data_IF_372147916247
#
_entry.id   IF_372147916247
#
_cell.length_a   1.000
_cell.length_b   1.000
_cell.length_c   1.000
_cell.angle_alpha   90.00
_cell.angle_beta   90.00
_cell.angle_gamma   90.00
#
_symmetry.space_group_name_H-M   'P 1'
#
loop_
_entity.id
_entity.type
_entity.pdbx_description
1 polymer ?
#
# COMPACT_ATOMS: atom_id res chain seq x y z
N UNK A 1 -25.23 15.74 -42.75
CA UNK A 1 -25.40 14.96 -41.26
C UNK A 1 -24.97 13.83 -41.34
N UNK A 2 -24.47 13.09 -39.96
CA UNK A 2 -23.77 12.03 -38.97
C UNK A 2 -22.22 12.40 -39.23
N UNK A 3 -21.55 13.27 -38.23
CA UNK A 3 -20.11 13.29 -37.50
C UNK A 3 -21.00 12.93 -36.23
N UNK A 4 -20.85 11.78 -35.31
CA UNK A 4 -21.05 11.80 -34.02
C UNK A 4 -20.73 10.33 -33.15
N UNK A 5 -20.03 9.67 -33.64
CA UNK A 5 -19.82 8.49 -32.62
C UNK A 5 -18.48 8.27 -32.00
N UNK A 6 -17.48 9.72 -31.75
CA UNK A 6 -16.56 9.45 -31.16
C UNK A 6 -15.99 9.65 -29.64
N UNK A 7 -16.99 10.01 -28.81
CA UNK A 7 -17.38 10.94 -27.96
C UNK A 7 -17.33 10.02 -26.30
N UNK A 8 -17.70 8.18 -26.74
CA UNK A 8 -18.16 7.56 -25.79
C UNK A 8 -17.05 6.51 -24.98
N UNK A 9 -15.95 6.38 -25.91
CA UNK A 9 -15.53 5.59 -25.54
C UNK A 9 -14.03 6.15 -24.74
N UNK A 10 -13.57 7.47 -24.46
CA UNK A 10 -13.29 7.85 -23.88
C UNK A 10 -12.88 8.30 -22.67
N UNK A 11 -14.32 8.54 -22.39
CA UNK A 11 -14.97 8.77 -20.80
C UNK A 11 -15.15 7.66 -20.17
N UNK A 12 -15.32 6.91 -20.58
CA UNK A 12 -15.01 4.85 -19.93
C UNK A 12 -13.92 4.76 -19.59
N UNK A 13 -12.45 4.96 -20.57
CA UNK A 13 -11.12 4.72 -20.18
C UNK A 13 -10.57 5.45 -19.37
N UNK A 14 -11.32 7.09 -19.41
CA UNK A 14 -11.01 7.75 -17.47
C UNK A 14 -11.66 7.36 -16.62
N UNK A 15 -12.57 6.63 -16.61
CA UNK A 15 -13.62 6.28 -15.16
C UNK A 15 -12.52 4.55 -14.82
N UNK A 16 -11.92 4.03 -15.57
CA UNK A 16 -11.49 2.56 -15.50
C UNK A 16 -10.45 3.33 -15.58
N UNK A 17 -9.42 4.09 -15.70
CA UNK A 17 -7.57 4.47 -15.29
C UNK A 17 -8.58 5.32 -13.87
N UNK A 18 -9.50 5.79 -13.54
CA UNK A 18 -9.62 6.44 -12.07
C UNK A 18 -9.85 5.59 -11.07
N UNK A 19 -10.56 4.15 -11.71
CA UNK A 19 -10.96 3.27 -10.45
C UNK A 19 -9.58 2.30 -10.14
N UNK A 20 -8.77 2.06 -10.97
CA UNK A 20 -7.19 1.42 -11.33
C UNK A 20 -6.39 2.21 -10.11
N UNK A 21 -6.27 3.87 -10.41
CA UNK A 21 -5.41 4.34 -9.15
C UNK A 21 -5.95 4.50 -7.54
N UNK A 22 -7.77 5.06 -7.52
CA UNK A 22 -8.16 4.61 -6.88
C UNK A 22 -8.08 2.88 -5.73
N UNK A 23 -7.87 1.72 -6.25
CA UNK A 23 -7.09 0.64 -5.99
C UNK A 23 -5.84 0.73 -5.21
N UNK A 24 -5.08 1.47 -5.88
CA UNK A 24 -3.13 1.61 -6.08
C UNK A 24 -3.39 2.76 -4.86
N UNK A 25 -3.93 3.64 -4.34
CA UNK A 25 -4.40 4.72 -3.40
C UNK A 25 -4.88 3.57 -2.32
N UNK A 26 -5.87 2.78 -2.48
CA UNK A 26 -5.98 1.55 -0.97
C UNK A 26 -5.16 0.93 -0.77
N UNK A 27 -4.29 0.55 -1.54
CA UNK A 27 -3.44 -0.79 -1.24
C UNK A 27 -2.20 -0.09 -0.54
N UNK A 28 -2.01 1.33 -0.74
CA UNK A 28 -1.19 1.99 -0.46
C UNK A 28 -1.43 2.12 1.08
N UNK A 29 -2.65 2.89 1.59
CA UNK A 29 -3.15 3.08 2.70
C UNK A 29 -3.13 1.59 3.46
N UNK A 30 -3.32 0.23 2.84
CA UNK A 30 -2.83 -0.61 3.12
C UNK A 30 -1.96 -1.40 3.99
N UNK A 31 -0.62 -1.28 3.26
CA UNK A 31 0.91 -1.13 3.84
C UNK A 31 1.16 -0.56 4.61
N UNK A 32 0.84 0.66 4.87
CA UNK A 32 0.99 1.51 5.73
C UNK A 32 0.33 1.48 7.58
N UNK A 33 -0.59 0.80 6.94
CA UNK A 33 -1.41 0.07 8.15
C UNK A 33 -1.13 -0.99 8.59
N UNK A 34 -0.43 -1.61 7.77
CA UNK A 34 0.29 -3.04 8.14
C UNK A 34 1.48 -2.53 8.91
N UNK A 35 1.97 -1.64 7.98
CA UNK A 35 3.28 -0.91 8.94
C UNK A 35 3.46 -0.81 10.16
N UNK A 36 2.45 0.01 10.38
CA UNK A 36 2.15 0.50 11.62
C UNK A 36 1.44 -0.57 13.17
N UNK A 37 0.76 -2.18 12.25
CA UNK A 37 0.59 -2.68 13.02
C UNK A 37 1.28 -3.50 13.42
N UNK A 38 2.70 -3.72 12.58
CA UNK A 38 3.77 -4.22 12.92
C UNK A 38 4.59 -3.89 13.81
N UNK A 39 4.86 -2.29 13.73
CA UNK A 39 5.74 -1.55 14.58
C UNK A 39 5.29 -1.49 15.91
N UNK A 40 3.77 -1.60 16.43
CA UNK A 40 3.08 -1.73 17.85
C UNK A 40 3.44 -3.02 18.31
N UNK A 41 3.08 -4.34 17.64
CA UNK A 41 3.28 -5.37 17.95
C UNK A 41 5.01 -5.78 18.03
N UNK A 42 5.60 -5.41 17.08
CA UNK A 42 7.39 -4.96 18.06
C UNK A 42 7.91 -4.40 18.84
N UNK A 43 6.85 -2.88 19.14
CA UNK A 43 6.90 -2.22 20.54
C UNK A 43 6.22 -3.11 21.38
N UNK A 44 5.23 -3.66 21.33
CA UNK A 44 4.93 -4.76 22.95
C UNK A 44 6.01 -5.98 23.17
N UNK A 45 6.63 -6.56 22.01
CA UNK A 45 7.62 -7.25 22.25
C UNK A 45 9.16 -6.74 23.07
N UNK A 46 8.91 -5.73 22.48
CA UNK A 46 10.52 -5.00 23.38
C UNK A 46 9.98 -4.92 24.69
N UNK A 47 9.11 -4.28 24.94
CA UNK A 47 8.64 -4.01 26.52
C UNK A 47 8.10 -4.99 27.14
N UNK A 48 7.74 -6.43 26.82
CA UNK A 48 7.96 -7.86 27.20
C UNK A 48 9.39 -8.52 27.08
N UNK A 49 10.54 -7.20 26.70
CA UNK A 49 12.22 -8.22 26.92
C UNK A 49 12.54 -9.22 25.51
N UNK A 50 11.71 -9.68 24.75
CA UNK A 50 11.51 -10.66 23.69
C UNK A 50 12.11 -9.97 22.48
N UNK A 51 13.34 -9.39 22.38
CA UNK A 51 13.30 -9.00 21.07
C UNK A 51 14.25 -10.20 20.22
N UNK A 52 14.56 -11.05 21.20
CA UNK A 52 15.37 -12.22 20.21
C UNK A 52 14.45 -13.08 20.10
N UNK A 53 13.12 -12.65 19.96
CA UNK A 53 12.29 -14.17 20.01
C UNK A 53 11.99 -14.54 18.05
N UNK A 54 11.78 -15.89 17.76
CA UNK A 54 11.82 -15.84 16.12
C UNK A 54 10.58 -14.77 15.73
N UNK A 55 9.63 -14.64 16.45
CA UNK A 55 7.98 -13.56 16.20
C UNK A 55 9.35 -12.53 16.04
N UNK A 56 9.70 -11.85 17.20
CA UNK A 56 9.86 -10.28 16.63
C UNK A 56 11.43 -10.07 15.23
N UNK A 57 12.30 -11.56 15.18
CA UNK A 57 12.68 -11.32 14.06
C UNK A 57 12.23 -11.78 12.76
N UNK A 58 11.16 -12.24 12.85
CA UNK A 58 10.14 -12.40 11.62
C UNK A 58 9.39 -10.80 11.21
N UNK A 59 8.45 -10.18 12.48
CA UNK A 59 8.20 -9.11 12.39
C UNK A 59 8.94 -7.64 11.55
N UNK A 60 10.19 -7.90 12.29
CA UNK A 60 11.58 -7.21 11.48
C UNK A 60 11.56 -7.32 10.51
N UNK A 61 12.07 -8.82 9.48
CA UNK A 61 11.60 -8.97 8.31
C UNK A 61 10.94 -8.26 7.94
N UNK A 62 9.56 -8.64 8.14
CA UNK A 62 8.02 -8.21 7.70
C UNK A 62 8.11 -6.95 7.37
N UNK A 63 8.36 -5.87 8.76
CA UNK A 63 8.77 -4.46 8.09
C UNK A 63 9.74 -4.02 7.73
N UNK A 64 10.87 -4.58 7.25
CA UNK A 64 11.72 -4.07 6.31
C UNK A 64 10.94 -4.20 5.09
N UNK A 65 10.39 -5.56 4.52
CA UNK A 65 9.81 -5.20 3.22
C UNK A 65 8.56 -4.35 3.42
N UNK A 66 7.98 -4.08 4.26
CA UNK A 66 7.06 -3.05 4.00
C UNK A 66 7.31 -1.84 4.33
N UNK A 67 8.41 -1.33 4.69
CA UNK A 67 9.09 0.16 4.14
C UNK A 67 9.74 0.53 3.07
N UNK A 68 10.14 -1.24 2.32
CA UNK A 68 10.77 -0.78 1.30
C UNK A 68 9.01 -0.65 -0.07
N UNK A 69 8.57 -1.33 0.07
CA UNK A 69 7.01 -1.41 -0.44
C UNK A 69 6.53 0.67 -0.42
N UNK A 70 6.44 0.61 1.08
CA UNK A 70 5.65 2.18 1.18
C UNK A 70 6.58 3.31 0.74
N UNK A 71 8.28 3.15 0.77
CA UNK A 71 8.99 4.15 -0.08
C UNK A 71 8.90 3.74 -1.79
N UNK A 72 8.82 3.05 -2.29
CA UNK A 72 8.06 2.70 -3.99
C UNK A 72 7.19 3.23 -4.18
N UNK A 73 5.85 3.16 -3.38
CA UNK A 73 4.54 3.75 -3.35
C UNK A 73 4.96 5.31 -3.49
N UNK A 74 5.32 5.59 -2.35
CA UNK A 74 5.75 7.10 -2.46
C UNK A 74 6.49 7.61 -3.34
N UNK A 75 7.69 6.92 -4.30
CA UNK A 75 8.29 7.36 -5.30
C UNK A 75 7.25 7.46 -6.57
N UNK A 76 6.06 6.98 -6.76
CA UNK A 76 5.10 6.80 -7.69
C UNK A 76 4.26 8.32 -7.13
N UNK A 77 4.25 8.78 -6.21
CA UNK A 77 3.31 9.71 -5.49
C UNK A 77 1.87 9.24 -4.66
N UNK A 78 1.95 8.33 -4.38
CA UNK A 78 1.22 7.31 -3.33
C UNK A 78 1.44 7.05 -2.31
#
# INVERSE_FOLDING_TARGET
MSENGAGDGRASDAGVAAERLAAFEAFAQDVRRDLAQVGDRMAGLRDAGKTKSATYQQLFAMRATLREMDRRLRDYGL
#
